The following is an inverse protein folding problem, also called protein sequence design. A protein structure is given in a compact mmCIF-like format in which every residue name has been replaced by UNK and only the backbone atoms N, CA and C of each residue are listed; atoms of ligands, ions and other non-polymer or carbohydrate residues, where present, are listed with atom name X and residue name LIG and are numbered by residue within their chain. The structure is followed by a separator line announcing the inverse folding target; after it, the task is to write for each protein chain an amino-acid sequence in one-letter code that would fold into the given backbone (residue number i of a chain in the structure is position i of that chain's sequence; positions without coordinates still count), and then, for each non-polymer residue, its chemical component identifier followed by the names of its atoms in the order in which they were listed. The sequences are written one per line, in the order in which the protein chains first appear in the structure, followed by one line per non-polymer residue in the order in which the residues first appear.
data_IF_205814846604
#
_entry.id   IF_205814846604
#
_cell.length_a   1.000
_cell.length_b   1.000
_cell.length_c   1.000
_cell.angle_alpha   90.00
_cell.angle_beta   90.00
_cell.angle_gamma   90.00
#
_symmetry.space_group_name_H-M   'P 1'
#
loop_
_entity.id
_entity.type
_entity.pdbx_description
1 polymer ?
#
# COMPACT_ATOMS: atom_id res chain seq x y z
N UNK A 1 -3.04 -6.79 9.59
CA UNK A 1 -3.37 -5.17 9.56
C UNK A 1 -3.17 -4.21 8.83
N UNK A 2 -3.24 -3.12 8.56
CA UNK A 2 -3.33 -1.79 7.81
C UNK A 2 -1.59 -1.55 7.40
N UNK A 3 -1.08 -1.96 5.68
CA UNK A 3 -0.06 -1.46 5.49
C UNK A 3 0.45 -0.22 5.48
N UNK A 4 1.54 0.40 6.10
CA UNK A 4 2.17 1.57 6.14
C UNK A 4 3.84 1.16 5.96
N UNK A 5 4.25 2.55 5.40
CA UNK A 5 6.09 2.29 5.23
C UNK A 5 6.74 2.12 6.58
N UNK A 6 6.04 2.86 7.81
CA UNK A 6 6.87 3.09 9.44
C UNK A 6 5.71 3.39 10.04
N UNK A 7 5.33 2.13 10.52
CA UNK A 7 4.91 2.36 11.87
C UNK A 7 5.58 2.04 13.32
N UNK A 8 5.01 2.72 14.45
CA UNK A 8 5.40 2.76 15.30
C UNK A 8 4.90 1.88 16.52
N UNK A 9 5.42 1.32 17.73
CA UNK A 9 4.56 0.62 18.66
C UNK A 9 3.48 1.20 18.93
N UNK A 10 3.09 2.59 18.94
CA UNK A 10 1.90 2.91 19.61
C UNK A 10 0.50 2.49 18.17
N UNK A 11 1.07 2.46 16.64
CA UNK A 11 0.42 2.13 15.48
C UNK A 11 -0.17 0.82 16.09
N UNK A 12 0.75 -0.07 16.55
CA UNK A 12 0.70 -1.65 16.51
C UNK A 12 -0.27 -1.47 17.50
N UNK A 13 -0.68 -0.64 18.24
CA UNK A 13 -1.17 -0.76 19.92
C UNK A 13 -2.69 -0.49 19.91
N UNK A 14 -2.95 0.70 18.98
CA UNK A 14 -4.01 1.23 18.67
C UNK A 14 -5.22 1.18 17.86
N UNK A 15 -5.00 -0.22 16.97
CA UNK A 15 -6.70 -0.69 16.21
C UNK A 15 -6.53 -1.77 15.92
N UNK A 16 -6.67 -2.26 14.67
CA UNK A 16 -6.41 -4.07 13.99
C UNK A 16 -5.48 -4.11 13.75
N UNK A 17 -4.47 -3.35 14.58
CA UNK A 17 -2.61 -3.51 14.03
C UNK A 17 -2.17 -2.91 12.73
N UNK A 18 -1.52 -2.47 13.01
CA UNK A 18 -0.62 -1.65 11.69
C UNK A 18 0.57 -2.17 11.53
N UNK A 19 0.77 -2.80 10.17
CA UNK A 19 2.05 -4.08 9.51
C UNK A 19 2.81 -2.61 8.83
N UNK A 20 3.97 -2.66 9.25
CA UNK A 20 5.32 -1.61 8.87
C UNK A 20 5.47 -2.77 7.66
N UNK A 21 5.73 -1.41 6.53
CA UNK A 21 6.48 -2.41 5.45
C UNK A 21 8.29 -2.75 5.48
N UNK A 22 8.93 -1.41 6.31
CA UNK A 22 10.19 -1.61 6.79
C UNK A 22 10.28 -2.86 7.77
N UNK A 23 9.32 -3.06 8.82
CA UNK A 23 9.62 -4.31 9.99
C UNK A 23 9.30 -5.46 9.31
N UNK A 24 8.36 -5.11 8.60
CA UNK A 24 8.61 -6.94 8.00
C UNK A 24 9.86 -7.05 7.04
N UNK A 25 10.22 -5.98 6.34
CA UNK A 25 11.42 -6.53 5.02
C UNK A 25 12.85 -7.18 6.81
N UNK A 26 12.46 -6.38 7.30
CA UNK A 26 13.74 -6.72 8.88
C UNK A 26 13.39 -8.12 9.18
N UNK A 27 12.44 -8.08 9.33
CA UNK A 27 12.04 -9.77 10.16
C UNK A 27 12.17 -10.68 9.02
N UNK A 28 11.26 -10.67 7.44
CA UNK A 28 12.20 -10.78 6.55
C UNK A 28 13.65 -11.62 6.45
N UNK A 29 14.45 -10.47 6.26
CA UNK A 29 16.02 -10.58 6.49
C UNK A 29 16.99 -11.58 7.43
N UNK A 30 15.91 -11.22 8.93
CA UNK A 30 16.13 -12.61 9.91
C UNK A 30 16.09 -14.02 9.65
N UNK A 31 14.94 -14.28 8.85
CA UNK A 31 14.50 -15.30 8.88
C UNK A 31 15.31 -16.35 7.65
N UNK A 32 15.72 -15.03 6.53
CA UNK A 32 16.30 -15.48 5.89
C UNK A 32 18.31 -15.81 6.49
N UNK A 33 18.35 -15.41 6.97
CA UNK A 33 20.03 -15.43 7.59
C UNK A 33 20.05 -16.05 8.90
N UNK A 34 18.71 -16.83 9.37
CA UNK A 34 18.87 -17.96 10.30
C UNK A 34 18.52 -19.52 9.63
N UNK A 35 20.03 -20.08 9.77
CA UNK A 35 20.17 -20.97 9.14
C UNK A 35 19.46 -22.39 9.09
N UNK A 36 18.43 -22.49 10.82
CA UNK A 36 17.24 -23.04 11.44
C UNK A 36 16.12 -22.77 10.50
N UNK A 37 16.12 -22.12 9.97
CA UNK A 37 14.63 -21.90 9.37
C UNK A 37 14.91 -22.39 7.74
N UNK A 38 13.96 -23.30 7.78
CA UNK A 38 13.81 -23.70 5.95
C UNK A 38 12.73 -23.54 5.07
N UNK A 39 11.68 -22.98 5.35
CA UNK A 39 10.69 -21.69 4.57
C UNK A 39 10.36 -20.88 5.89
N UNK A 40 9.83 -19.66 4.66
CA UNK A 40 9.36 -18.81 5.67
C UNK A 40 7.46 -18.69 4.74
N UNK A 41 6.71 -18.85 5.94
CA UNK A 41 5.06 -18.43 5.26
C UNK A 41 5.04 -16.89 5.74
N UNK A 42 4.07 -16.46 4.97
CA UNK A 42 3.47 -15.21 5.09
C UNK A 42 2.11 -15.37 5.71
N UNK A 43 1.51 -15.48 6.78
CA UNK A 43 0.14 -14.88 7.17
C UNK A 43 -0.45 -14.04 6.77
N UNK A 44 -1.49 -13.83 6.24
CA UNK A 44 -2.06 -12.56 5.80
C UNK A 44 -3.44 -12.10 6.21
N UNK A 45 -3.79 -11.60 7.12
CA UNK A 45 -5.05 -11.05 7.12
C UNK A 45 -4.86 -9.71 7.35
N UNK A 46 -5.41 -8.58 5.93
CA UNK A 46 -5.27 -7.42 5.91
C UNK A 46 -5.83 -6.70 4.48
N UNK A 47 -6.44 -5.31 5.08
CA UNK A 47 -7.27 -5.28 3.83
C UNK A 47 -6.47 -4.19 2.90
N UNK A 48 -5.05 -4.19 2.87
CA UNK A 48 -3.91 -2.88 2.55
C UNK A 48 -3.64 -2.07 3.13
N UNK A 49 -3.17 -1.37 2.51
CA UNK A 49 -3.09 -0.02 2.88
C UNK A 49 -2.26 1.07 2.19
N UNK A 50 -1.14 1.63 2.61
CA UNK A 50 -0.45 2.62 2.01
C UNK A 50 0.29 2.24 1.09
N UNK A 51 0.63 2.88 -0.53
CA UNK A 51 1.57 2.27 -1.67
C UNK A 51 3.01 2.50 -1.26
N UNK A 52 2.90 3.29 -0.18
CA UNK A 52 4.36 3.28 0.12
C UNK A 52 5.53 2.33 0.47
N UNK A 53 6.39 1.66 0.09
CA UNK A 53 7.17 0.76 0.71
C UNK A 53 6.85 -0.19 0.09
N UNK A 54 5.43 -0.99 -0.52
CA UNK A 54 4.76 -2.47 -0.78
C UNK A 54 6.13 -2.62 -2.23
N UNK A 55 6.10 -2.03 -3.33
CA UNK A 55 7.07 -2.35 -4.11
C UNK A 55 8.26 -2.91 -4.04
N UNK A 56 9.30 -2.06 -2.83
CA UNK A 56 10.26 -2.20 -2.02
C UNK A 56 9.91 -3.83 -1.42
N UNK A 57 8.95 -4.00 -0.67
CA UNK A 57 8.92 -4.93 0.35
C UNK A 57 8.68 -6.45 -1.00
N UNK A 58 7.84 -6.06 -2.17
CA UNK A 58 7.69 -7.13 -2.91
C UNK A 58 8.84 -7.58 -3.24
N UNK A 59 9.70 -6.84 -3.29
CA UNK A 59 11.12 -7.17 -4.27
C UNK A 59 11.68 -7.72 -3.64
N UNK A 60 11.88 -7.78 -2.05
CA UNK A 60 12.59 -8.39 -1.28
C UNK A 60 12.24 -9.47 -0.84
N UNK A 61 10.88 -10.12 -0.88
CA UNK A 61 10.00 -10.98 -1.21
C UNK A 61 10.26 -12.15 -2.59
N UNK A 62 10.70 -11.59 -3.70
CA UNK A 62 11.01 -12.24 -4.73
C UNK A 62 12.22 -12.37 -4.60
N UNK A 63 13.46 -12.22 -3.93
CA UNK A 63 14.91 -12.03 -3.83
C UNK A 63 15.01 -13.09 -2.97
N UNK A 64 14.24 -13.23 -1.79
CA UNK A 64 14.58 -14.11 -0.43
C UNK A 64 13.84 -15.55 -1.07
N UNK A 65 12.93 -15.53 -1.85
CA UNK A 65 11.89 -17.29 -2.45
C UNK A 65 13.44 -17.63 -3.35
N UNK A 66 14.05 -16.97 -4.13
CA UNK A 66 15.58 -17.67 -4.48
C UNK A 66 16.68 -18.32 -3.22
N UNK A 67 16.36 -18.20 -2.17
CA UNK A 67 17.49 -18.43 -1.32
C UNK A 67 16.59 -19.73 -0.17
N UNK A 68 15.49 -19.29 0.00
CA UNK A 68 14.05 -19.86 1.11
C UNK A 68 13.21 -19.98 0.69
N UNK A 69 12.03 -21.22 0.70
CA UNK A 69 11.03 -21.20 0.14
C UNK A 69 10.34 -20.00 0.55
N UNK A 70 9.57 -19.23 0.23
CA UNK A 70 8.84 -18.25 0.50
C UNK A 70 7.36 -18.58 0.17
N UNK A 71 6.18 -18.81 1.23
CA UNK A 71 4.71 -19.11 0.73
C UNK A 71 3.96 -17.91 1.19
N UNK A 72 2.69 -17.62 0.82
CA UNK A 72 1.76 -16.57 1.18
C UNK A 72 0.49 -17.53 0.99
N UNK A 73 0.05 -17.26 2.30
CA UNK A 73 -1.18 -17.64 2.58
C UNK A 73 -2.71 -16.36 3.09
N UNK A 74 -3.79 -16.06 2.34
CA UNK A 74 -4.83 -15.12 2.72
C UNK A 74 -5.76 -15.97 3.59
N UNK A 75 -5.37 -15.88 5.28
CA UNK A 75 -5.92 -16.52 6.11
C UNK A 75 -7.43 -15.98 6.12
N UNK A 76 -7.75 -14.65 5.99
CA UNK A 76 -9.05 -14.31 6.12
C UNK A 76 -8.63 -12.84 4.75
N UNK A 77 -8.07 -11.78 4.40
CA UNK A 77 -8.27 -11.23 3.72
C UNK A 77 -6.76 -10.87 3.41
N UNK A 78 -6.70 -10.73 1.98
CA UNK A 78 -5.61 -10.41 1.64
C UNK A 78 -5.70 -9.14 -0.13
N UNK A 79 -6.15 -8.29 0.57
CA UNK A 79 -6.31 -6.57 -0.08
C UNK A 79 -5.85 -5.70 -0.56
N UNK A 80 -5.69 -5.17 -1.46
CA UNK A 80 -4.65 -4.33 -2.11
C UNK A 80 -3.16 -4.35 -2.02
N UNK A 81 -2.91 -3.90 -1.35
CA UNK A 81 -1.26 -3.89 -0.87
C UNK A 81 -0.92 -4.97 -0.39
N UNK A 82 -1.65 -5.58 0.11
CA UNK A 82 -1.54 -7.04 1.19
C UNK A 82 -1.46 -8.13 0.14
N UNK A 83 -2.31 -8.14 -1.01
CA UNK A 83 -2.15 -8.66 -1.82
C UNK A 83 -1.10 -8.94 -2.96
N UNK A 84 -0.63 -7.42 -3.16
CA UNK A 84 1.19 -7.28 -3.97
C UNK A 84 1.58 -7.90 -2.72
N UNK A 85 2.02 -7.66 -1.90
CA UNK A 85 3.11 -8.09 -1.14
C UNK A 85 3.00 -9.81 -0.99
N UNK A 86 1.80 -10.54 -1.05
CA UNK A 86 1.39 -12.21 -0.64
C UNK A 86 1.60 -12.32 -2.32
N UNK A 87 1.53 -11.74 -3.29
CA UNK A 87 1.65 -12.08 -4.88
C UNK A 87 3.06 -12.02 -5.41
N UNK A 88 4.54 -11.56 -4.68
CA UNK A 88 5.54 -11.95 -4.51
C UNK A 88 6.28 -13.48 -4.17
N UNK A 89 5.38 -14.05 -3.42
CA UNK A 89 5.80 -15.00 -3.00
C UNK A 89 5.64 -16.40 -4.11
N UNK A 90 6.03 -17.53 -3.49
CA UNK A 90 6.69 -18.97 -4.75
C UNK A 90 5.15 -19.11 -5.02
N UNK A 91 4.60 -19.61 -3.81
CA UNK A 91 3.24 -20.04 -3.60
C UNK A 91 1.94 -19.00 -2.77
N UNK A 92 0.81 -18.91 -3.46
CA UNK A 92 -0.09 -17.90 -2.81
C UNK A 92 -1.53 -19.14 -2.71
N UNK A 93 -1.50 -18.80 -1.25
CA UNK A 93 -2.64 -19.86 -1.16
C UNK A 93 -3.83 -18.97 -0.49
N UNK A 94 -5.27 -19.15 -0.90
CA UNK A 94 -6.30 -18.75 -0.17
C UNK A 94 -7.23 -19.56 0.89
N UNK A 95 -7.31 -19.72 2.07
CA UNK A 95 -8.59 -20.17 2.67
C UNK A 95 -9.96 -20.63 1.72
N UNK A 96 -10.41 -21.60 2.06
CA UNK A 96 -11.80 -21.31 1.50
C UNK A 96 -12.74 -20.26 1.66
N UNK A 97 -12.74 -19.83 3.04
CA UNK A 97 -13.49 -18.62 3.12
C UNK A 97 -12.38 -16.98 3.42
N UNK A 98 -11.45 -17.11 2.80
CA UNK A 98 -10.71 -15.92 2.12
C UNK A 98 -10.84 -15.22 1.23
N UNK A 99 -10.49 -13.87 1.42
CA UNK A 99 -10.80 -13.16 0.32
C UNK A 99 -9.83 -12.62 -0.06
N UNK A 100 -9.76 -12.34 -1.43
CA UNK A 100 -7.89 -12.02 -2.19
C UNK A 100 -8.95 -10.91 -2.91
N UNK A 101 -8.05 -9.65 -3.44
CA UNK A 101 -8.33 -8.68 -4.70
C UNK A 101 -8.05 -7.22 -4.22
N UNK A 102 -8.86 -6.27 -4.57
CA UNK A 102 -8.73 -5.26 -4.90
C UNK A 102 -7.48 -4.60 -5.28
N UNK A 103 -7.56 -5.39 -6.58
CA UNK A 103 -6.18 -4.56 -6.84
C UNK A 103 -6.63 -3.27 -7.64
N UNK A 104 -6.20 -2.38 -7.60
CA UNK A 104 -5.93 -1.00 -7.33
C UNK A 104 -5.38 0.16 -6.69
N UNK A 105 -5.46 1.77 -7.15
CA UNK A 105 -5.22 2.52 -6.22
C UNK A 105 -5.72 3.37 -6.50
N UNK A 106 -6.31 4.02 -5.35
CA UNK A 106 -7.41 5.34 -5.43
C UNK A 106 -7.03 6.41 -4.33
N UNK A 107 -7.25 7.84 -4.92
CA UNK A 107 -6.75 8.73 -4.07
C UNK A 107 -7.94 9.86 -3.89
N UNK A 108 -8.69 9.91 -2.26
CA UNK A 108 -9.74 10.95 -2.17
C UNK A 108 -9.15 12.31 -2.42
N UNK A 109 -10.31 13.35 -3.08
CA UNK A 109 -10.36 14.45 -3.32
C UNK A 109 -11.26 15.28 -2.30
N UNK A 110 -11.20 15.50 -1.26
CA UNK A 110 -12.36 16.33 -0.85
C UNK A 110 -11.87 17.59 -1.44
N UNK A 111 -13.50 18.54 -1.54
CA UNK A 111 -13.63 20.12 -1.43
C UNK A 111 -14.82 20.55 -0.50
N UNK A 112 -13.95 21.52 0.34
CA UNK A 112 -14.71 22.00 1.20
C UNK A 112 -15.06 23.71 0.63
N UNK A 113 -14.64 24.18 -0.25
CA UNK A 113 -14.41 25.80 -0.37
C UNK A 113 -16.39 25.81 -0.13
N UNK A 114 -16.86 25.30 -0.66
CA UNK A 114 -18.51 25.72 -0.48
C UNK A 114 -18.89 26.06 1.10
N UNK A 115 -18.13 25.52 1.98
CA UNK A 115 -18.42 25.39 3.54
C UNK A 115 -17.80 26.61 4.11
N UNK A 116 -16.38 26.75 3.65
CA UNK A 116 -15.30 27.75 3.96
C UNK A 116 -16.06 29.51 3.35
N UNK A 117 -16.74 29.62 1.89
CA UNK A 117 -17.06 30.36 1.78
C UNK A 117 -18.37 30.48 2.25
N UNK A 118 -19.21 29.70 2.99
CA UNK A 118 -20.31 29.97 4.05
C UNK A 118 -20.35 31.20 4.95
N UNK A 119 -18.52 30.43 5.23
CA UNK A 119 -18.05 31.27 6.98
C UNK A 119 -17.81 32.50 6.35
N UNK A 120 -17.64 33.10 5.28
CA UNK A 120 -17.02 33.87 4.92
C UNK A 120 -15.42 33.79 5.01
N UNK A 121 -14.69 32.42 4.85
CA UNK A 121 -13.33 32.43 4.58
C UNK A 121 -13.02 32.40 3.58
N UNK A 122 -12.27 33.43 2.63
CA UNK A 122 -11.29 32.85 0.99
C UNK A 122 -10.19 32.82 1.65
N UNK A 123 -9.71 31.82 0.41
CA UNK A 123 -8.11 31.22 0.70
C UNK A 123 -7.34 31.22 -0.64
N UNK A 124 -6.03 31.85 -0.56
CA UNK A 124 -5.24 32.33 -1.58
C UNK A 124 -4.13 31.33 -1.32
N UNK A 125 -3.92 30.44 -2.26
CA UNK A 125 -2.35 29.96 -2.24
C UNK A 125 -1.82 30.42 -3.17
N UNK A 126 -0.31 30.10 -2.53
CA UNK A 126 1.24 30.84 -2.53
C UNK A 126 2.19 29.78 -3.07
N UNK A 127 2.60 28.69 -3.90
CA UNK A 127 3.36 27.95 -4.38
C UNK A 127 4.59 27.96 -4.98
N UNK A 128 5.43 27.31 -5.28
CA UNK A 128 6.40 27.32 -6.11
C UNK A 128 6.14 25.84 -6.74
N UNK A 129 6.20 25.69 -8.25
CA UNK A 129 5.69 24.85 -9.04
C UNK A 129 4.21 24.50 -9.37
N UNK A 130 4.57 24.40 -10.71
CA UNK A 130 2.78 24.25 -11.35
C UNK A 130 1.82 23.73 -10.24
N UNK A 131 2.03 22.02 -10.63
CA UNK A 131 0.85 21.23 -9.81
C UNK A 131 1.08 21.09 -8.39
N UNK A 132 2.18 22.50 -7.66
CA UNK A 132 2.33 21.84 -6.16
C UNK A 132 1.29 21.90 -5.27
N UNK A 133 -0.16 22.68 -5.49
CA UNK A 133 -1.11 22.71 -4.93
C UNK A 133 -2.16 21.67 -5.01
N UNK A 134 -2.20 21.00 -6.22
CA UNK A 134 -3.21 20.12 -6.71
C UNK A 134 -3.70 19.30 -5.71
N UNK A 135 -5.11 18.77 -5.66
CA UNK A 135 -5.75 17.89 -4.60
C UNK A 135 -5.88 18.86 -3.14
N UNK A 136 -5.61 20.23 -2.96
CA UNK A 136 -5.72 20.96 -2.37
C UNK A 136 -7.51 21.09 -1.76
N UNK A 137 -8.14 21.12 -0.23
CA UNK A 137 -9.66 21.25 -0.58
C UNK A 137 -10.44 22.36 -0.42
N UNK A 138 -9.30 23.55 -0.94
CA UNK A 138 -10.04 25.17 -0.60
C UNK A 138 -10.84 25.00 -2.26
N UNK A 139 -10.52 24.28 -3.13
CA UNK A 139 -10.99 24.87 -4.23
C UNK A 139 -11.73 23.58 -5.30
N UNK A 140 -12.75 23.34 -5.78
CA UNK A 140 -12.75 22.37 -7.26
C UNK A 140 -11.93 22.03 -7.90
N UNK A 141 -11.25 20.47 -8.55
CA UNK A 141 -10.17 19.92 -8.65
C UNK A 141 -10.40 20.48 -10.66
N UNK A 142 -9.67 21.24 -11.04
CA UNK A 142 -10.10 21.80 -12.97
C UNK A 142 -9.72 20.21 -13.54
N UNK A 143 -9.97 20.81 -14.60
CA UNK A 143 -9.51 19.19 -15.69
C UNK A 143 -8.14 18.72 -15.46
N UNK A 144 -7.39 19.64 -15.55
CA UNK A 144 -5.97 19.74 -15.61
C UNK A 144 -5.09 18.64 -14.07
N UNK A 145 -6.20 19.69 -13.40
CA UNK A 145 -5.92 18.68 -11.52
C UNK A 145 -6.00 17.53 -11.78
N UNK A 146 -7.33 17.07 -12.27
CA UNK A 146 -7.74 16.03 -11.98
C UNK A 146 -6.77 15.10 -13.10
N UNK A 147 -6.40 15.53 -14.11
CA UNK A 147 -5.43 14.41 -15.07
C UNK A 147 -4.26 14.35 -14.70
N UNK A 148 -3.45 15.29 -14.06
CA UNK A 148 -1.89 15.56 -12.77
C UNK A 148 -2.54 14.39 -11.70
N UNK A 149 -3.36 14.51 -11.26
CA UNK A 149 -3.69 13.19 -10.01
C UNK A 149 -4.13 12.06 -10.74
N UNK A 150 -4.50 11.75 -11.40
CA UNK A 150 -5.00 10.38 -12.42
C UNK A 150 -3.62 10.04 -12.88
N UNK A 151 -2.93 10.93 -13.53
CA UNK A 151 -1.68 9.93 -14.03
C UNK A 151 -1.05 9.66 -12.97
N UNK A 152 -1.01 10.15 -11.71
CA UNK A 152 -0.13 9.90 -10.51
C UNK A 152 -0.73 8.10 -10.05
N UNK A 153 -2.05 8.09 -9.87
CA UNK A 153 -2.95 6.74 -9.35
C UNK A 153 -2.04 5.94 -10.88
N UNK A 154 -2.86 6.28 -12.10
CA UNK A 154 -1.99 5.44 -12.69
C UNK A 154 -0.63 4.35 -12.66
N UNK A 155 0.07 5.71 -12.39
CA UNK A 155 1.62 5.41 -12.78
C UNK A 155 1.89 4.20 -11.29
N UNK A 156 1.49 4.20 -10.31
CA UNK A 156 1.35 3.62 -9.01
C UNK A 156 0.53 2.24 -9.61
N UNK A 157 -0.61 2.05 -10.23
CA UNK A 157 -1.47 1.14 -10.55
C UNK A 157 -0.88 0.49 -11.31
N UNK A 158 -0.15 0.83 -12.55
CA UNK A 158 0.79 0.33 -13.60
C UNK A 158 2.08 -0.35 -12.92
N UNK A 159 2.35 -0.35 -12.01
CA UNK A 159 3.49 -0.70 -10.94
C UNK A 159 3.14 -2.27 -10.64
N UNK A 160 1.46 -1.67 -9.52
CA UNK A 160 0.93 -3.10 -9.25
C UNK A 160 0.81 -4.17 -10.07
N UNK A 161 0.57 -3.65 -11.40
CA UNK A 161 -0.16 -4.82 -12.09
C UNK A 161 0.94 -5.46 -12.84
N UNK A 162 2.32 -4.88 -13.32
CA UNK A 162 3.27 -5.10 -13.64
C UNK A 162 4.12 -6.16 -12.35
N UNK A 163 4.01 -5.82 -11.55
CA UNK A 163 4.08 -6.71 -10.37
C UNK A 163 3.30 -7.82 -10.01
N UNK A 164 2.34 -7.76 -10.85
CA UNK A 164 1.17 -9.17 -11.19
C UNK A 164 1.91 -10.52 -11.57
N UNK A 165 2.96 -11.29 -11.17
CA UNK A 165 3.66 -12.42 -11.69
C UNK A 165 2.76 -13.21 -11.96
N UNK A 166 2.58 -13.41 -13.48
CA UNK A 166 1.72 -14.11 -13.62
C UNK A 166 1.25 -15.92 -12.81
N UNK A 167 0.18 -16.02 -12.32
CA UNK A 167 -0.63 -16.76 -11.74
C UNK A 167 0.04 -18.32 -12.33
#
# INVERSE_FOLDING_TARGET
GVLTQRGNMVDALSGPGSTSTQMFTAALQDALADETVGQILIDIDSPGGSVYGVAELASEILNARSQKPVVAIANSLAASAAYWVGSAATEFYCTPGGEVGSIGVWQAHEDISGALLYEGIDVTLISAGKYKVEGNPYEPLTEEATAFLQSRVDEYYSVFVEAGYPA
#
